data_IF_835340849085
#
_entry.id   IF_835340849085
#
_cell.length_a   1.000
_cell.length_b   1.000
_cell.length_c   1.000
_cell.angle_alpha   90.00
_cell.angle_beta   90.00
_cell.angle_gamma   90.00
#
_symmetry.space_group_name_H-M   'P 1'
#
loop_
_entity.id
_entity.type
_entity.pdbx_description
1 polymer ?
#
# COMPACT_ATOMS: atom_id res chain seq x y z
N UNK A 1 42.94 1.07 6.17
CA UNK A 1 42.30 -0.10 7.32
C UNK A 1 41.10 0.40 8.08
N UNK A 2 41.90 0.88 8.66
CA UNK A 2 40.66 1.14 9.50
C UNK A 2 39.52 2.20 9.69
N UNK A 3 39.56 3.00 8.71
CA UNK A 3 38.10 3.27 8.01
C UNK A 3 37.27 2.68 7.65
N UNK A 4 37.87 1.71 7.11
CA UNK A 4 37.26 0.61 6.14
C UNK A 4 35.71 -0.34 7.53
N UNK A 5 36.72 -0.83 8.25
CA UNK A 5 36.32 -1.54 9.58
C UNK A 5 35.37 -0.44 10.44
N UNK A 6 35.04 0.38 10.36
CA UNK A 6 34.11 1.50 11.02
C UNK A 6 33.00 1.96 9.86
N UNK A 7 33.10 1.67 8.46
CA UNK A 7 32.37 2.02 7.85
C UNK A 7 31.22 0.66 7.69
N UNK A 8 31.77 -0.37 7.60
CA UNK A 8 31.43 -1.71 7.65
C UNK A 8 30.74 -2.11 8.60
N UNK A 9 30.93 -1.46 9.95
CA UNK A 9 30.05 -1.98 11.30
C UNK A 9 29.18 -0.87 11.29
N UNK A 10 29.57 0.43 11.02
CA UNK A 10 28.07 1.24 10.94
C UNK A 10 27.19 0.73 9.85
N UNK A 11 27.16 0.17 8.47
CA UNK A 11 26.74 -0.50 7.42
C UNK A 11 25.89 -1.93 8.29
N UNK A 12 26.73 -2.09 8.90
CA UNK A 12 25.63 -3.72 9.70
C UNK A 12 24.89 -3.17 10.92
N UNK A 13 24.83 -1.94 11.43
CA UNK A 13 24.56 -1.23 12.92
C UNK A 13 23.06 -0.67 11.88
N UNK A 14 22.95 -0.29 10.87
CA UNK A 14 22.22 0.62 10.07
C UNK A 14 21.46 -0.94 9.26
N UNK A 15 22.26 -1.88 8.86
CA UNK A 15 21.28 -2.63 8.48
C UNK A 15 20.12 -3.37 9.01
N UNK A 16 20.52 -3.93 10.87
CA UNK A 16 20.32 -4.30 11.86
C UNK A 16 19.00 -3.08 12.68
N UNK A 17 19.10 -2.14 12.52
CA UNK A 17 18.24 -1.29 12.96
C UNK A 17 17.00 -0.80 11.74
N UNK A 18 17.10 -1.52 10.68
CA UNK A 18 16.13 -1.03 9.23
C UNK A 18 15.41 -2.59 9.49
N UNK A 19 16.06 -3.72 10.05
CA UNK A 19 15.57 -4.83 9.77
C UNK A 19 14.72 -5.34 10.68
N UNK A 20 15.00 -4.47 12.41
CA UNK A 20 14.24 -4.44 13.25
C UNK A 20 13.43 -3.63 13.03
N UNK A 21 13.11 -2.34 12.65
CA UNK A 21 11.70 -1.64 12.03
C UNK A 21 10.96 -2.14 11.13
N UNK A 22 11.89 -2.66 10.03
CA UNK A 22 10.40 -3.64 9.39
C UNK A 22 10.04 -4.55 10.16
N UNK A 23 10.39 -5.86 10.94
CA UNK A 23 9.76 -6.68 11.73
C UNK A 23 8.33 -5.77 13.42
N UNK A 24 8.86 -4.00 13.11
CA UNK A 24 8.34 -3.51 14.10
C UNK A 24 6.65 -3.40 13.34
N UNK A 25 6.78 -3.24 12.33
CA UNK A 25 5.69 -2.56 10.93
C UNK A 25 4.68 -3.59 10.84
N UNK A 26 5.73 -4.82 10.68
CA UNK A 26 4.58 -6.00 10.53
C UNK A 26 4.10 -6.51 11.60
N UNK A 27 4.86 -6.65 12.78
CA UNK A 27 4.05 -6.90 13.96
C UNK A 27 2.54 -5.29 14.19
N UNK A 28 2.71 -4.54 14.10
CA UNK A 28 2.08 -3.59 14.99
C UNK A 28 0.37 -4.20 13.36
N UNK A 29 0.88 -4.52 12.33
CA UNK A 29 -0.32 -4.87 10.79
C UNK A 29 -0.87 -5.85 11.59
N UNK A 30 -0.03 -6.77 12.14
CA UNK A 30 -0.88 -8.51 12.19
C UNK A 30 -1.63 -7.76 13.71
N UNK A 31 -1.18 -7.30 14.59
CA UNK A 31 -2.24 -6.66 15.56
C UNK A 31 -3.53 -5.74 15.06
N UNK A 32 -3.07 -5.25 14.27
CA UNK A 32 -4.23 -4.34 14.00
C UNK A 32 -5.19 -5.55 12.98
N UNK A 33 -5.09 -5.86 12.08
CA UNK A 33 -5.85 -7.03 11.75
C UNK A 33 -6.56 -7.90 12.32
N UNK A 34 -5.50 -8.31 13.63
CA UNK A 34 -6.32 -9.34 14.93
C UNK A 34 -7.66 -7.85 15.65
N UNK A 35 -6.78 -7.32 15.25
CA UNK A 35 -8.17 -6.08 16.50
C UNK A 35 -9.36 -5.88 15.24
N UNK A 36 -9.28 -5.57 13.94
CA UNK A 36 -10.29 -5.49 13.47
C UNK A 36 -10.81 -6.84 13.22
N UNK A 37 -10.20 -7.97 13.05
CA UNK A 37 -11.07 -9.15 13.11
C UNK A 37 -12.20 -9.42 14.49
N UNK A 38 -11.64 -9.02 15.61
CA UNK A 38 -12.02 -8.71 16.84
C UNK A 38 -13.40 -7.64 16.66
N UNK A 39 -13.15 -6.71 15.78
CA UNK A 39 -14.47 -5.51 16.03
C UNK A 39 -13.57 -4.60 16.88
N UNK A 40 -12.46 -4.58 17.22
CA UNK A 40 -12.01 -3.84 17.89
C UNK A 40 -11.31 -2.34 17.30
N UNK A 41 -12.30 -1.51 16.41
CA UNK A 41 -11.77 -1.05 15.29
C UNK A 41 -10.49 0.57 15.66
N UNK A 42 -10.78 0.95 16.79
CA UNK A 42 -9.57 2.01 16.93
C UNK A 42 -8.71 1.45 17.69
N UNK A 43 -8.44 0.11 18.15
CA UNK A 43 -7.26 -0.47 18.44
C UNK A 43 -6.36 -0.65 17.08
N UNK A 44 -7.02 -1.40 16.26
CA UNK A 44 -6.98 -1.36 15.06
C UNK A 44 -5.95 -0.44 14.39
N UNK A 45 -6.69 0.85 14.06
CA UNK A 45 -6.56 2.02 13.89
C UNK A 45 -5.04 2.58 14.67
N UNK A 46 -5.17 2.65 15.59
CA UNK A 46 -3.98 2.91 16.19
C UNK A 46 -2.94 2.05 16.02
N UNK A 47 -2.56 0.67 15.90
CA UNK A 47 -1.56 -0.06 15.52
C UNK A 47 -1.30 0.26 13.80
N UNK A 48 -1.91 0.75 12.79
CA UNK A 48 -1.85 0.73 11.70
C UNK A 48 -1.05 2.08 11.60
N UNK A 49 -1.56 3.26 12.20
CA UNK A 49 -0.83 4.39 12.61
C UNK A 49 0.29 4.24 13.05
N UNK A 50 0.72 3.24 13.85
CA UNK A 50 2.12 3.35 14.89
C UNK A 50 2.93 2.50 13.66
N UNK A 51 2.33 1.44 12.85
CA UNK A 51 3.11 1.11 11.66
C UNK A 51 3.41 2.27 10.58
N UNK A 52 2.40 3.09 10.06
CA UNK A 52 2.71 4.32 9.09
C UNK A 52 3.56 5.01 9.93
N UNK A 53 4.19 5.30 11.09
CA UNK A 53 4.66 6.41 12.08
C UNK A 53 6.36 6.04 11.60
N UNK A 54 6.30 4.88 12.01
CA UNK A 54 7.93 4.14 11.58
C UNK A 54 7.94 3.91 9.97
N UNK A 55 7.32 3.32 9.30
CA UNK A 55 7.36 3.50 7.86
C UNK A 55 7.81 4.76 7.15
N UNK A 56 7.02 5.59 7.78
CA UNK A 56 7.29 7.14 7.51
C UNK A 56 9.20 7.72 7.87
N UNK A 57 9.25 7.39 9.63
CA UNK A 57 10.56 7.61 9.66
C UNK A 57 11.66 6.57 9.10
N UNK A 58 11.22 5.55 8.55
CA UNK A 58 12.27 4.71 8.14
C UNK A 58 12.34 4.89 6.33
N UNK A 59 11.57 5.88 6.17
CA UNK A 59 11.45 6.13 4.43
C UNK A 59 10.94 5.15 3.84
N UNK A 60 10.60 3.91 4.32
CA UNK A 60 10.36 2.65 3.81
C UNK A 60 8.88 3.29 2.90
N UNK A 61 8.76 3.59 1.46
CA UNK A 61 7.47 3.83 0.77
C UNK A 61 6.80 2.58 0.27
N UNK A 62 7.13 1.26 0.49
CA UNK A 62 6.75 0.15 0.16
C UNK A 62 5.64 -0.42 1.35
N UNK A 63 6.12 -0.30 1.96
CA UNK A 63 5.43 -0.84 3.95
C UNK A 63 4.34 0.50 3.92
N UNK A 64 4.65 1.89 3.80
CA UNK A 64 3.34 2.93 3.70
C UNK A 64 2.17 2.70 3.03
N UNK A 65 2.79 2.32 1.88
CA UNK A 65 1.49 1.72 0.36
C UNK A 65 0.95 0.79 1.40
N UNK A 66 1.21 -0.38 1.21
CA UNK A 66 0.79 -1.06 2.03
C UNK A 66 0.11 -0.98 3.56
N UNK A 67 0.26 0.40 4.24
CA UNK A 67 -0.72 0.65 5.28
C UNK A 67 -1.77 1.64 5.01
N UNK A 68 -1.46 2.06 3.84
CA UNK A 68 -2.39 2.97 3.28
C UNK A 68 -3.62 2.14 2.88
N UNK A 69 -3.31 1.12 2.19
CA UNK A 69 -3.86 -0.05 1.55
C UNK A 69 -5.12 -0.17 2.78
N UNK A 70 -4.91 -0.75 3.70
CA UNK A 70 -5.25 -1.32 4.75
C UNK A 70 -5.82 -0.14 6.03
N UNK A 71 -5.48 0.98 5.97
CA UNK A 71 -6.07 2.05 6.45
C UNK A 71 -7.53 2.56 5.45
N UNK A 72 -7.28 2.22 4.42
CA UNK A 72 -8.58 2.76 3.17
C UNK A 72 -9.57 1.22 3.45
N UNK A 73 -9.29 0.03 3.85
CA UNK A 73 -9.61 -0.71 3.48
C UNK A 73 -10.61 -0.84 4.83
N UNK A 74 -10.18 -0.71 6.61
CA UNK A 74 -10.54 -0.07 7.42
C UNK A 74 -11.60 0.79 7.35
N UNK A 75 -11.48 1.75 6.72
CA UNK A 75 -12.03 2.82 6.74
C UNK A 75 -13.59 2.70 5.90
N UNK A 76 -13.26 2.22 4.84
CA UNK A 76 -14.45 1.94 3.51
C UNK A 76 -15.52 0.86 4.72
N UNK A 77 -14.84 -0.55 4.91
CA UNK A 77 -15.67 -1.10 5.15
C UNK A 77 -16.13 -1.74 6.30
N UNK A 78 -15.35 -1.31 7.27
CA UNK A 78 -15.69 -1.13 9.03
C UNK A 78 -16.25 0.06 9.59
N UNK A 79 -15.55 1.11 9.21
CA UNK A 79 -15.94 2.17 9.53
C UNK A 79 -17.15 3.37 8.81
N UNK A 80 -17.13 2.53 7.89
CA UNK A 80 -18.13 3.31 6.48
C UNK A 80 -18.21 5.28 6.10
N UNK A 81 -16.91 4.91 6.23
CA UNK A 81 -16.09 6.67 5.88
C UNK A 81 -15.73 6.71 4.61
N UNK A 82 -16.61 6.58 3.47
CA UNK A 82 -15.40 6.09 2.19
C UNK A 82 -15.04 7.22 2.02
N UNK A 83 -15.17 8.41 2.38
CA UNK A 83 -14.63 9.94 1.71
C UNK A 83 -12.88 9.61 2.39
N UNK A 84 -12.78 9.48 3.45
CA UNK A 84 -11.22 8.62 4.50
C UNK A 84 -10.92 7.81 3.88
N UNK A 85 -11.71 7.08 3.39
CA UNK A 85 -10.95 5.74 2.49
C UNK A 85 -10.32 6.25 1.28
N UNK A 86 -10.95 7.02 0.52
CA UNK A 86 -10.85 7.45 -0.71
C UNK A 86 -9.23 8.37 -0.89
N UNK A 87 -9.39 8.84 -0.10
CA UNK A 87 -8.06 9.85 0.80
C UNK A 87 -6.66 8.67 0.77
N UNK A 88 -6.97 7.95 1.51
CA UNK A 88 -5.72 6.61 1.56
C UNK A 88 -5.36 5.45 0.46
N UNK A 89 -6.24 5.65 -0.49
CA UNK A 89 -6.33 4.88 -2.16
C UNK A 89 -5.81 5.99 -2.89
N UNK A 90 -5.84 6.90 -2.72
CA UNK A 90 -4.93 8.65 -3.44
C UNK A 90 -3.62 8.29 -2.86
N UNK A 91 -3.44 8.87 -1.65
CA UNK A 91 -2.32 8.58 -1.51
C UNK A 91 -1.04 6.88 -1.96
N UNK A 92 -1.84 5.90 -1.60
CA UNK A 92 -1.17 4.37 -2.11
C UNK A 92 -1.34 4.55 -3.41
N UNK A 93 -2.04 5.04 -4.46
CA UNK A 93 -1.70 5.25 -5.89
C UNK A 93 -0.90 6.44 -6.08
N UNK A 94 -0.58 7.61 -5.45
CA UNK A 94 0.66 8.44 -5.58
C UNK A 94 1.95 7.81 -5.48
N UNK A 95 1.94 7.06 -4.15
CA UNK A 95 3.04 5.74 -3.84
C UNK A 95 3.51 4.92 -5.23
N UNK A 96 2.04 4.34 -5.61
CA UNK A 96 2.63 3.11 -6.36
C UNK A 96 2.81 3.88 -7.63
N UNK A 97 2.58 5.04 -8.14
CA UNK A 97 3.11 5.87 -9.70
C UNK A 97 4.70 6.13 -9.10
N UNK A 98 4.85 6.52 -7.92
CA UNK A 98 6.29 6.86 -7.64
C UNK A 98 7.19 5.67 -7.81
N UNK A 99 7.17 4.43 -6.98
CA UNK A 99 7.99 2.76 -7.16
C UNK A 99 7.53 2.45 -8.82
N UNK A 100 6.80 3.61 -9.65
CA UNK A 100 6.90 2.36 -10.64
C UNK A 100 5.69 1.01 -10.85
N UNK A 101 4.99 0.66 -9.60
CA UNK A 101 4.26 -0.72 -9.35
C UNK A 101 3.38 -0.65 -9.91
N UNK A 102 3.03 -0.96 -11.36
CA UNK A 102 1.56 -1.24 -11.70
C UNK A 102 0.61 -1.93 -11.40
N UNK A 103 0.97 -3.13 -10.82
CA UNK A 103 0.23 -4.19 -10.26
C UNK A 103 -0.50 -3.33 -8.73
N UNK A 104 0.04 -2.15 -7.97
CA UNK A 104 -0.31 -1.54 -6.86
C UNK A 104 -0.90 -0.44 -7.36
N UNK A 105 -0.95 0.39 -8.67
CA UNK A 105 -1.37 1.56 -9.15
C UNK A 105 -2.86 0.92 -9.88
N UNK A 106 -3.05 -0.59 -10.34
CA UNK A 106 -4.35 -0.88 -10.59
C UNK A 106 -4.96 -1.47 -9.53
N UNK A 107 -4.53 -2.17 -8.49
CA UNK A 107 -5.45 -2.37 -7.26
C UNK A 107 -6.09 -0.87 -6.60
N UNK A 108 -5.27 0.47 -6.43
CA UNK A 108 -5.64 1.92 -6.19
C UNK A 108 -7.15 1.94 -6.93
N UNK A 109 -6.90 2.10 -8.39
CA UNK A 109 -7.51 2.12 -9.23
C UNK A 109 -9.05 1.56 -8.82
N UNK A 110 -8.73 -0.11 -8.52
CA UNK A 110 -10.26 -0.44 -8.06
C UNK A 110 -10.03 -0.13 -6.79
N UNK A 111 -10.08 0.55 -5.55
CA UNK A 111 -10.33 0.24 -4.54
C UNK A 111 -10.73 1.76 -4.49
N UNK A 112 -10.06 3.28 -5.61
CA UNK A 112 -10.96 4.10 -5.68
C UNK A 112 -12.28 3.77 -6.42
N UNK A 113 -12.67 3.68 -7.24
CA UNK A 113 -13.73 2.90 -8.04
C UNK A 113 -15.15 2.53 -7.05
N UNK A 114 -14.41 1.29 -6.11
CA UNK A 114 -15.13 1.02 -4.86
C UNK A 114 -15.65 2.05 -4.09
N UNK A 115 -14.72 2.73 -3.36
CA UNK A 115 -14.87 4.08 -2.68
C UNK A 115 -15.72 5.52 -3.06
N UNK A 116 -15.92 5.96 -4.27
CA UNK A 116 -16.45 6.26 -4.87
C UNK A 116 -18.13 5.61 -5.17
N UNK A 117 -18.04 4.44 -5.36
CA UNK A 117 -19.75 3.76 -5.50
C UNK A 117 -20.32 3.88 -4.09
N UNK A 118 -19.50 3.66 -3.11
CA UNK A 118 -20.20 3.98 -1.93
C UNK A 118 -20.27 5.05 -1.16
N UNK A 119 -19.77 6.16 -1.78
CA UNK A 119 -20.20 7.56 -1.85
C UNK A 119 -21.41 8.21 -3.27
N UNK A 120 -21.67 6.53 -3.61
CA UNK A 120 -22.87 7.17 -4.62
C UNK A 120 -22.57 7.99 -5.93
N UNK A 121 -20.92 8.44 -5.78
CA UNK A 121 -20.62 9.54 -6.83
C UNK A 121 -19.94 8.10 -8.10
N UNK A 122 -20.84 7.56 -9.26
CA UNK A 122 -21.13 6.83 -9.79
C UNK A 122 -20.02 7.09 -11.37
N UNK A 123 -20.36 8.75 -11.52
CA UNK A 123 -19.53 9.18 -12.62
C UNK A 123 -17.90 9.01 -12.22
N UNK A 124 -17.30 9.65 -10.95
CA UNK A 124 -16.38 8.96 -10.76
C UNK A 124 -15.62 7.94 -10.82
N UNK A 125 -16.57 6.64 -10.18
CA UNK A 125 -16.25 5.71 -9.92
C UNK A 125 -15.87 4.49 -11.20
N UNK A 126 -17.15 5.09 -12.45
CA UNK A 126 -16.64 4.71 -13.61
C UNK A 126 -15.61 5.14 -14.70
N UNK A 127 -14.71 6.45 -14.30
CA UNK A 127 -13.65 6.98 -14.61
C UNK A 127 -12.68 5.70 -14.17
N UNK A 128 -12.51 5.51 -12.65
CA UNK A 128 -11.57 4.87 -11.72
C UNK A 128 -11.66 3.28 -12.44
N UNK A 129 -12.63 2.57 -12.99
CA UNK A 129 -12.86 1.49 -13.09
C UNK A 129 -12.19 1.05 -14.35
N UNK A 130 -12.59 2.25 -15.60
CA UNK A 130 -11.92 2.28 -16.49
C UNK A 130 -10.50 2.21 -16.50
N UNK A 131 -9.64 3.09 -15.53
CA UNK A 131 -8.53 2.91 -15.38
C UNK A 131 -7.59 1.72 -15.09
N UNK A 132 -8.62 0.87 -14.38
CA UNK A 132 -7.89 -0.51 -13.91
C UNK A 132 -8.31 -1.11 -15.39
N UNK A 133 -9.51 -1.24 -15.95
CA UNK A 133 -9.45 -1.89 -17.30
C UNK A 133 -8.40 -1.79 -18.61
N UNK A 134 -7.97 -0.66 -18.55
CA UNK A 134 -7.01 -0.33 -19.56
C UNK A 134 -5.78 -0.86 -19.19
N UNK A 135 -5.24 -0.57 -17.76
CA UNK A 135 -3.94 -1.20 -17.31
C UNK A 135 -4.02 -2.83 -17.43
N UNK A 136 -5.27 -4.19 -17.56
CA UNK A 136 -5.19 -4.86 -17.58
C UNK A 136 -5.23 -5.31 -18.88
N UNK A 137 -5.80 -4.79 -19.73
CA UNK A 137 -5.58 -4.58 -21.69
C UNK A 137 -4.19 -4.46 -21.89
N UNK A 138 -3.62 -3.08 -21.60
CA UNK A 138 -2.46 -3.15 -22.02
C UNK A 138 -1.54 -4.14 -21.27
N UNK A 139 -1.55 -4.98 -19.97
CA UNK A 139 -0.75 -6.15 -19.90
C UNK A 139 -0.64 -6.91 -20.52
N UNK A 140 -2.22 -7.81 -20.96
CA UNK A 140 -2.44 -8.91 -21.35
C UNK A 140 -2.08 -8.59 -22.72
N UNK A 141 -2.37 -7.52 -23.74
CA UNK A 141 -1.25 -7.68 -24.88
C UNK A 141 0.36 -8.08 -24.94
N UNK A 142 0.26 -7.79 -23.88
CA UNK A 142 1.92 -7.34 -23.92
C UNK A 142 2.53 -8.93 -23.61
N UNK A 143 1.44 -9.56 -22.98
CA UNK A 143 2.29 -10.95 -22.46
C UNK A 143 2.10 -11.54 -24.31
N UNK A 144 0.98 -11.89 -25.10
CA UNK A 144 0.13 -12.32 -25.93
C UNK A 144 1.32 -11.94 -27.23
N UNK A 145 2.20 -10.79 -27.26
CA UNK A 145 2.89 -10.51 -27.48
C UNK A 145 4.39 -10.74 -27.64
N UNK A 146 4.77 -11.29 -26.02
CA UNK A 146 5.85 -11.92 -26.02
C UNK A 146 5.91 -13.45 -26.69
N UNK A 147 4.85 -13.85 -26.08
CA UNK A 147 4.61 -15.86 -26.23
C UNK A 147 4.57 -15.45 -28.33
N UNK A 148 4.14 -14.84 -28.90
CA UNK A 148 4.26 -14.84 -30.28
C UNK A 148 5.44 -14.75 -31.24
N UNK A 149 6.41 -13.78 -30.31
CA UNK A 149 7.78 -13.35 -30.88
C UNK A 149 8.40 -14.65 -30.65
N UNK A 150 8.27 -15.39 -29.73
CA UNK A 150 9.53 -16.99 -29.38
C UNK A 150 8.61 -18.08 -30.37
N UNK A 151 8.28 -17.99 -30.85
CA UNK A 151 6.99 -19.24 -32.13
C UNK A 151 7.96 -18.96 -33.40
#
# INVERSE_FOLDING_TARGET
>A
MQDYEAALEWHQMNLKMSQESGDKIIAHQNIADSYEALGKLDLARSHYQSAMDIAMETGNKTEQMDIYFKLGDLHRKQLHKPQVSHKYYTEMLALARDLGRKDKERQAYNRLGLACEDMQDYEAALEWHQMDLKMRQESGDKIIVAHTKHS
#
